data_IF_293808785846
#
_entry.id   IF_293808785846
#
_cell.length_a   1.000
_cell.length_b   1.000
_cell.length_c   1.000
_cell.angle_alpha   90.00
_cell.angle_beta   90.00
_cell.angle_gamma   90.00
#
_symmetry.space_group_name_H-M   'P 1'
#
loop_
_entity.id
_entity.type
_entity.pdbx_description
1 polymer ?
#
# COMPACT_ATOMS: atom_id res chain seq x y z
N UNK A 1 11.79 12.58 -2.20
CA UNK A 1 12.00 11.22 -2.44
C UNK A 1 12.12 11.03 -3.71
N UNK A 2 12.26 9.86 -4.54
CA UNK A 2 12.20 9.83 -5.85
C UNK A 2 11.23 8.74 -6.02
N UNK A 3 10.74 8.31 -7.36
CA UNK A 3 9.90 7.10 -7.33
C UNK A 3 10.27 5.94 -6.83
N UNK A 4 11.31 5.72 -6.74
CA UNK A 4 11.61 4.04 -6.61
C UNK A 4 11.90 3.80 -4.84
N UNK A 5 12.62 4.77 -4.12
CA UNK A 5 12.87 5.06 -3.03
C UNK A 5 11.26 5.30 -2.03
N UNK A 6 10.37 5.50 -3.04
CA UNK A 6 8.90 5.96 -2.26
C UNK A 6 8.23 4.86 -2.38
N UNK A 7 8.28 3.96 -3.63
CA UNK A 7 7.82 2.59 -3.29
C UNK A 7 8.12 1.43 -2.86
N UNK A 8 9.52 1.66 -2.87
CA UNK A 8 10.35 0.69 -1.47
C UNK A 8 9.79 0.84 -0.50
N UNK A 9 9.79 1.85 0.46
CA UNK A 9 8.93 2.94 1.82
C UNK A 9 7.48 1.87 1.83
N UNK A 10 6.68 2.49 0.93
CA UNK A 10 5.43 2.30 0.47
C UNK A 10 5.37 0.76 1.00
N UNK A 11 5.84 0.14 0.03
CA UNK A 11 5.78 -1.68 0.13
C UNK A 11 6.21 -1.99 1.85
N UNK A 12 7.41 -1.81 2.30
CA UNK A 12 7.00 -1.88 4.01
C UNK A 12 6.49 -1.49 4.84
N UNK A 13 5.48 0.00 4.34
CA UNK A 13 4.83 0.33 5.34
C UNK A 13 3.77 -0.48 5.19
N UNK A 14 3.39 -0.82 4.55
CA UNK A 14 2.10 -2.01 4.16
C UNK A 14 2.48 -3.34 4.55
N UNK A 15 3.50 -3.56 4.20
CA UNK A 15 3.67 -5.17 5.14
C UNK A 15 3.83 -4.76 6.99
N UNK A 16 4.75 -3.83 7.00
CA UNK A 16 4.27 -4.00 8.74
C UNK A 16 2.98 -3.41 9.16
N UNK A 17 2.46 -2.34 8.15
CA UNK A 17 0.77 -2.12 8.80
C UNK A 17 -0.10 -3.83 8.87
N UNK A 18 0.30 -4.60 7.75
CA UNK A 18 -0.79 -5.38 7.39
C UNK A 18 -0.28 -6.61 8.83
N UNK A 19 1.09 -6.74 8.85
CA UNK A 19 1.45 -7.63 10.11
C UNK A 19 0.93 -7.63 11.52
N UNK A 20 0.91 -6.11 11.37
CA UNK A 20 0.58 -5.64 13.08
C UNK A 20 -1.28 -5.59 12.77
N UNK A 21 -1.76 -5.83 11.81
CA UNK A 21 -3.61 -6.12 12.23
C UNK A 21 -3.56 -7.61 11.63
N UNK A 22 -2.95 -8.53 11.57
CA UNK A 22 -3.22 -9.82 11.29
C UNK A 22 -3.80 -10.27 12.63
N UNK A 23 -4.64 -11.17 12.40
CA UNK A 23 -4.70 -11.97 13.84
C UNK A 23 -3.66 -13.15 13.60
N UNK A 24 -2.45 -13.34 14.83
CA UNK A 24 -1.48 -14.45 15.32
C UNK A 24 -2.39 -15.65 14.81
N UNK A 25 -3.28 -16.38 13.96
CA UNK A 25 -3.13 -17.26 13.63
C UNK A 25 -2.13 -18.33 13.10
N UNK A 26 -1.62 -18.84 13.78
CA UNK A 26 -0.04 -19.71 13.98
C UNK A 26 0.14 -20.56 12.42
N UNK A 27 -0.42 -19.83 11.39
CA UNK A 27 -0.18 -20.30 10.06
C UNK A 27 0.21 -19.98 9.19
N UNK A 28 -0.16 -18.61 9.08
CA UNK A 28 0.19 -17.43 7.78
C UNK A 28 1.77 -16.92 8.15
N UNK A 29 2.28 -17.18 7.51
CA UNK A 29 3.82 -16.22 7.25
C UNK A 29 3.74 -15.08 6.82
N UNK A 30 4.38 -13.89 7.66
CA UNK A 30 4.54 -12.97 7.78
C UNK A 30 3.90 -12.15 6.19
N UNK A 31 3.48 -11.10 5.98
CA UNK A 31 3.85 -10.84 4.76
C UNK A 31 5.70 -9.43 4.74
N UNK A 32 5.99 -10.06 3.69
CA UNK A 32 6.91 -9.15 2.91
C UNK A 32 7.20 -8.23 2.11
N UNK A 33 7.58 -6.94 2.23
CA UNK A 33 7.67 -6.23 1.31
C UNK A 33 6.87 -6.58 -0.40
N UNK A 34 7.81 -7.69 -0.60
CA UNK A 34 7.65 -8.34 -2.03
C UNK A 34 6.27 -9.55 -2.25
N UNK A 35 5.61 -9.16 -0.61
CA UNK A 35 4.09 -9.49 -1.58
C UNK A 35 3.50 -8.25 -1.62
N UNK A 36 3.85 -7.17 -1.33
CA UNK A 36 3.11 -5.89 -1.47
C UNK A 36 2.91 -5.52 -3.36
N UNK A 37 1.72 -5.72 -3.55
CA UNK A 37 2.08 -5.16 -4.93
C UNK A 37 1.59 -3.28 -5.10
N UNK A 38 2.27 -3.14 -6.26
CA UNK A 38 2.02 -1.79 -6.47
C UNK A 38 0.40 -1.69 -7.51
N UNK A 39 -0.27 -0.64 -7.08
CA UNK A 39 -1.84 -1.19 -8.64
C UNK A 39 -1.57 0.16 -9.07
N UNK A 40 -1.21 1.38 -8.64
CA UNK A 40 -0.58 2.36 -9.18
C UNK A 40 0.04 3.40 -8.39
N UNK A 41 0.95 4.35 -9.00
CA UNK A 41 1.70 5.42 -8.58
C UNK A 41 2.04 6.39 -9.50
N UNK A 42 1.88 7.53 -9.03
CA UNK A 42 2.21 8.75 -9.65
C UNK A 42 3.63 9.70 -8.84
N UNK A 43 4.04 10.79 -9.56
CA UNK A 43 5.25 11.54 -8.57
C UNK A 43 4.59 12.93 -9.48
N UNK A 44 4.55 13.82 -8.65
CA UNK A 44 3.74 15.15 -9.18
C UNK A 44 4.43 16.39 -8.18
N UNK A 45 5.82 16.73 -8.53
CA UNK A 45 6.98 17.62 -8.56
C UNK A 45 7.10 17.14 -7.59
N UNK A 46 7.35 17.09 -5.93
CA UNK A 46 7.99 16.85 -5.15
C UNK A 46 6.56 15.82 -4.06
N UNK A 47 5.53 15.83 -4.52
CA UNK A 47 4.70 14.75 -4.01
C UNK A 47 4.91 13.42 -4.82
N UNK A 48 4.81 12.44 -4.16
CA UNK A 48 4.24 10.86 -4.63
C UNK A 48 2.85 10.20 -4.12
N UNK A 49 2.29 9.76 -5.04
CA UNK A 49 1.01 8.62 -4.39
C UNK A 49 1.13 7.53 -5.00
N UNK A 50 1.09 6.44 -4.00
CA UNK A 50 1.16 5.03 -4.57
C UNK A 50 -0.59 4.70 -3.73
N UNK A 51 -0.89 3.62 -4.85
CA UNK A 51 -2.09 2.47 -4.50
C UNK A 51 -1.79 1.17 -3.84
N UNK A 52 -1.81 0.52 -3.21
CA UNK A 52 -1.46 -0.48 -3.24
C UNK A 52 -1.81 -1.82 -2.43
N UNK A 53 -2.09 -3.17 -2.57
CA UNK A 53 -2.45 -4.04 -1.71
C UNK A 53 -1.87 -5.17 -1.43
N UNK A 54 -2.08 -6.26 -0.98
CA UNK A 54 -1.33 -7.41 -0.40
C UNK A 54 -1.81 -8.64 -1.06
N UNK A 55 -0.86 -9.70 -1.05
CA UNK A 55 -1.49 -11.35 -1.48
C UNK A 55 -2.42 -11.92 -0.13
N UNK A 56 -2.10 -11.29 0.66
CA UNK A 56 -3.74 -11.34 1.50
C UNK A 56 -4.81 -11.50 0.91
N UNK A 57 -5.46 -12.44 1.09
CA UNK A 57 -7.20 -11.95 0.82
C UNK A 57 -8.15 -11.57 1.24
N UNK A 58 -7.61 -10.24 2.08
CA UNK A 58 -8.46 -9.95 2.79
C UNK A 58 -9.54 -8.84 2.50
N UNK A 59 -9.00 -8.50 1.27
CA UNK A 59 -9.89 -7.24 0.25
C UNK A 59 -9.58 -5.97 0.59
N UNK A 60 -8.24 -5.98 1.39
CA UNK A 60 -7.53 -4.51 2.28
C UNK A 60 -6.70 -3.63 0.87
N UNK A 61 -7.05 -2.47 1.20
CA UNK A 61 -6.49 -1.51 -0.41
C UNK A 61 -5.76 -0.79 0.60
N UNK A 62 -4.71 -0.13 0.10
CA UNK A 62 -3.45 0.94 0.77
C UNK A 62 -3.61 2.41 -0.07
N UNK A 63 -3.89 3.36 0.45
CA UNK A 63 -3.17 4.21 -0.14
C UNK A 63 -1.95 5.07 0.68
N UNK A 64 -0.98 5.53 0.05
CA UNK A 64 0.54 6.16 0.45
C UNK A 64 0.72 7.53 0.27
N UNK A 65 0.77 8.46 0.61
CA UNK A 65 0.73 9.98 -0.29
C UNK A 65 2.04 10.42 0.50
N UNK A 66 3.07 10.69 -0.15
CA UNK A 66 4.36 11.46 0.51
C UNK A 66 4.26 12.94 0.32
N UNK A 67 4.13 13.63 1.19
CA UNK A 67 4.60 15.69 0.75
C UNK A 67 5.65 15.72 0.73
N UNK A 68 6.29 16.02 -0.29
CA UNK A 68 7.84 16.33 0.03
C UNK A 68 7.96 17.95 0.44
N UNK A 69 7.05 18.79 0.45
CA UNK A 69 7.08 19.43 0.90
C UNK A 69 7.42 19.84 2.26
N UNK A 70 6.51 18.74 2.95
CA UNK A 70 6.80 18.91 4.79
C UNK A 70 7.68 17.42 5.37
N UNK A 71 7.79 16.82 4.41
CA UNK A 71 8.57 15.60 4.53
C UNK A 71 7.67 14.71 5.46
N UNK A 72 6.58 14.35 4.71
CA UNK A 72 5.40 13.90 5.61
C UNK A 72 4.80 12.74 5.03
N UNK A 73 4.69 11.54 5.29
CA UNK A 73 3.94 10.23 4.63
C UNK A 73 2.30 10.60 5.29
N UNK A 74 1.28 10.13 4.95
CA UNK A 74 -0.15 9.68 5.01
C UNK A 74 -0.36 8.72 4.53
N UNK A 75 -1.20 7.96 5.59
CA UNK A 75 -1.34 6.31 5.48
C UNK A 75 -2.48 6.42 5.30
N UNK A 76 -3.51 5.56 4.46
CA UNK A 76 -5.00 5.39 4.50
C UNK A 76 -5.25 3.56 4.45
N UNK A 77 -5.76 3.09 4.93
CA UNK A 77 -6.34 1.66 4.56
C UNK A 77 -8.03 1.27 4.45
N UNK A 78 -8.01 1.18 3.46
CA UNK A 78 -9.78 0.89 3.17
C UNK A 78 -9.91 -0.97 2.86
N UNK A 79 -11.07 -1.03 2.73
CA UNK A 79 -11.76 -2.25 2.79
C UNK A 79 -12.20 -1.94 0.98
N UNK A 80 -11.52 -2.56 0.11
CA UNK A 80 -12.50 -3.09 -0.72
C UNK A 80 -13.50 -3.46 -1.32
N UNK A 81 -15.19 -2.91 -1.10
CA UNK A 81 -16.53 -3.46 -1.10
C UNK A 81 -16.65 -4.51 -2.49
N UNK A 82 -16.46 -3.71 -3.58
CA UNK A 82 -16.49 -4.53 -4.77
C UNK A 82 -15.58 -4.27 -6.33
N UNK A 83 -15.78 -5.02 -7.23
CA UNK A 83 -15.18 -4.58 -8.46
C UNK A 83 -16.62 -4.59 -9.35
N UNK A 84 -16.59 -3.55 -10.05
CA UNK A 84 -17.43 -3.86 -11.20
C UNK A 84 -16.58 -3.61 -12.61
N UNK A 85 -17.11 -4.74 -13.45
CA UNK A 85 -16.91 -4.29 -15.16
C UNK A 85 -17.98 -3.44 -15.84
N UNK A 86 -17.81 -2.33 -16.30
CA UNK A 86 -18.41 -1.11 -17.00
C UNK A 86 -18.08 -1.65 -18.45
N UNK A 87 -18.87 -2.20 -19.21
CA UNK A 87 -18.71 -1.94 -20.50
C UNK A 87 -19.10 -0.68 -20.97
N UNK A 88 -18.38 -0.13 -22.21
CA UNK A 88 -18.83 1.16 -23.12
C UNK A 88 -19.49 0.39 -24.45
#
# INVERSE_FOLDING_TARGET
MNSQDFIEKCKRLVADYTNSHMDRTDAAAPIIPEGVFVVWSCKTLQNNKALLSTSVTDGMYYEVTYNGNRDEIYFDAYKKFENQCIKL
#
